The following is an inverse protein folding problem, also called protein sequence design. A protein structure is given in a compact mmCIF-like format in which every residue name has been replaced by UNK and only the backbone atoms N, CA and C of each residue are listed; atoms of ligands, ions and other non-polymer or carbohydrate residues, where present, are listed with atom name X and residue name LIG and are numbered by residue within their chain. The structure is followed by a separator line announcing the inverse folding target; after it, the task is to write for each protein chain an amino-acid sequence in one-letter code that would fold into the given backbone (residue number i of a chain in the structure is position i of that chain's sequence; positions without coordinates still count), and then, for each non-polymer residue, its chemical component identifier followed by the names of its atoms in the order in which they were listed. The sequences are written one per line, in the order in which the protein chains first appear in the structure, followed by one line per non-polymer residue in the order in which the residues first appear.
data_IF_395296610975
#
_entry.id   IF_395296610975
#
_cell.length_a   1.000
_cell.length_b   1.000
_cell.length_c   1.000
_cell.angle_alpha   90.00
_cell.angle_beta   90.00
_cell.angle_gamma   90.00
#
_symmetry.space_group_name_H-M   'P 1'
#
loop_
_entity.id
_entity.type
_entity.pdbx_description
1 polymer ?
#
# COMPACT_ATOMS: atom_id res chain seq x y z
N UNK A 1 -5.99 4.08 4.66
CA UNK A 1 -6.21 5.30 3.97
C UNK A 1 -4.94 5.94 4.04
N UNK A 2 -4.38 6.39 3.02
CA UNK A 2 -3.16 7.35 2.92
C UNK A 2 -3.73 8.64 2.60
N UNK A 3 -2.70 10.05 2.91
CA UNK A 3 -2.91 11.06 2.00
C UNK A 3 -2.22 11.22 0.93
N UNK A 4 -2.34 11.43 -0.22
CA UNK A 4 -1.05 11.41 -1.50
C UNK A 4 -1.26 12.82 -1.62
N UNK A 5 -1.74 13.59 -1.40
CA UNK A 5 -1.60 15.48 -1.89
C UNK A 5 -2.90 15.84 -0.93
N UNK A 6 -2.85 17.15 -0.91
CA UNK A 6 -4.02 17.84 0.38
C UNK A 6 -5.43 17.51 -0.62
N UNK A 7 -5.75 17.25 -1.64
CA UNK A 7 -7.08 16.90 -2.23
C UNK A 7 -6.90 15.43 -2.91
N UNK A 8 -6.28 15.01 -2.65
CA UNK A 8 -6.67 13.25 -2.64
C UNK A 8 -5.51 12.30 -1.29
N UNK A 9 -6.53 11.62 -1.33
CA UNK A 9 -6.54 10.18 -0.58
C UNK A 9 -6.58 8.90 -1.34
N UNK A 10 -5.44 7.81 -0.76
CA UNK A 10 -5.49 6.49 -1.38
C UNK A 10 -6.52 5.77 -0.27
N UNK A 11 -7.24 5.00 -0.86
CA UNK A 11 -8.09 3.70 0.29
C UNK A 11 -8.21 2.36 -0.08
N UNK A 12 -7.82 1.85 0.82
CA UNK A 12 -8.12 0.22 0.34
C UNK A 12 -9.45 0.09 0.49
N UNK A 13 -9.99 -0.88 -1.41
CA UNK A 13 -11.01 -1.32 -1.29
C UNK A 13 -11.02 -2.36 -2.45
N UNK A 14 -11.27 -3.78 -1.63
CA UNK A 14 -11.50 -4.91 -2.17
C UNK A 14 -10.45 -5.33 -3.50
N UNK A 15 -9.06 -6.04 -2.81
CA UNK A 15 -8.01 -6.64 -3.37
C UNK A 15 -7.39 -4.75 -4.21
N UNK A 16 -7.60 -3.80 -4.03
CA UNK A 16 -7.56 -2.49 -5.22
C UNK A 16 -7.20 -1.66 -3.86
N UNK A 17 -7.02 -0.27 -4.26
CA UNK A 17 -6.63 0.95 -3.47
C UNK A 17 -7.36 2.21 -4.81
N UNK A 18 -8.09 2.49 -4.27
CA UNK A 18 -9.13 3.66 -4.83
C UNK A 18 -8.57 5.26 -4.34
N UNK A 19 -8.39 6.09 -5.18
CA UNK A 19 -7.78 7.43 -5.54
C UNK A 19 -8.68 7.89 -5.29
N UNK A 20 -9.07 8.55 -3.84
CA UNK A 20 -10.54 10.06 -3.94
C UNK A 20 -10.01 11.22 -4.10
N UNK A 21 -10.87 11.97 -4.79
CA UNK A 21 -10.37 13.47 -5.26
C UNK A 21 -11.59 13.79 -4.43
N UNK A 22 -11.35 15.67 -4.09
CA UNK A 22 -12.79 16.27 -4.07
C UNK A 22 -13.36 17.12 -4.94
N UNK A 23 -13.83 17.12 -5.67
CA UNK A 23 -14.67 17.43 -6.45
C UNK A 23 -16.05 18.51 -6.26
N UNK A 24 -15.79 19.72 -6.49
CA UNK A 24 -16.61 20.54 -5.57
C UNK A 24 -17.06 20.10 -3.91
N UNK A 25 -17.98 19.14 -3.64
CA UNK A 25 -18.77 19.19 -2.75
C UNK A 25 -19.24 17.11 -2.68
N UNK A 26 -18.59 16.75 -3.64
CA UNK A 26 -18.09 15.22 -3.73
C UNK A 26 -16.94 14.24 -3.73
N UNK A 27 -17.06 13.55 -3.07
CA UNK A 27 -15.76 12.54 -2.99
C UNK A 27 -15.86 11.37 -4.31
N UNK A 28 -14.93 11.85 -5.26
CA UNK A 28 -15.03 11.26 -6.65
C UNK A 28 -14.04 10.39 -6.56
N UNK A 29 -14.06 9.02 -7.30
CA UNK A 29 -13.17 7.78 -7.49
C UNK A 29 -12.32 8.82 -8.89
N UNK A 30 -11.05 9.34 -8.63
CA UNK A 30 -9.84 9.50 -9.79
C UNK A 30 -9.60 8.45 -10.38
N UNK A 31 -9.15 7.22 -9.79
CA UNK A 31 -8.27 6.32 -10.36
C UNK A 31 -8.25 5.00 -9.38
N UNK A 32 -8.58 3.87 -9.46
CA UNK A 32 -8.07 2.84 -9.01
C UNK A 32 -7.12 1.88 -9.76
N UNK A 33 -6.19 1.47 -8.53
CA UNK A 33 -5.10 0.31 -8.90
C UNK A 33 -5.63 -1.22 -8.02
N UNK A 34 -5.27 -1.94 -9.23
CA UNK A 34 -6.05 -3.60 -8.98
C UNK A 34 -4.09 -4.14 -8.61
N UNK A 35 -4.71 -5.08 -6.93
CA UNK A 35 -3.48 -5.21 -6.39
C UNK A 35 -3.72 -6.98 -6.98
N UNK A 36 -2.91 -7.65 -6.62
CA UNK A 36 -2.86 -9.13 -7.10
C UNK A 36 -2.77 -10.10 -5.50
N UNK A 37 -2.70 -8.87 -4.68
CA UNK A 37 -2.47 -9.45 -3.03
C UNK A 37 -3.54 -8.82 -2.26
N UNK A 38 -3.68 -8.71 -1.09
CA UNK A 38 -4.50 -8.06 -0.12
C UNK A 38 -3.52 -7.11 0.26
N UNK A 39 -4.35 -5.96 1.08
CA UNK A 39 -3.68 -4.64 1.40
C UNK A 39 -4.76 -4.55 2.92
N UNK A 40 -2.97 -4.85 3.66
CA UNK A 40 -3.61 -4.41 5.03
C UNK A 40 -3.32 -3.16 5.95
N UNK A 41 -1.98 -2.06 4.67
CA UNK A 41 -1.73 -0.78 5.28
C UNK A 41 -1.39 -0.34 3.74
N UNK A 42 -1.22 0.90 3.33
CA UNK A 42 -0.82 1.60 2.70
C UNK A 42 -0.16 2.99 4.02
N UNK A 43 1.34 3.49 2.90
CA UNK A 43 1.88 4.46 3.03
C UNK A 43 2.40 5.33 1.89
N UNK A 44 2.36 6.25 1.62
CA UNK A 44 3.33 7.18 0.55
C UNK A 44 4.05 7.86 1.14
N UNK A 45 5.34 7.90 0.10
CA UNK A 45 6.31 8.91 0.39
C UNK A 45 7.47 9.03 -1.45
N UNK A 46 7.30 10.33 -1.66
CA UNK A 46 8.68 10.29 -2.62
C UNK A 46 7.80 10.25 -4.22
N UNK A 47 6.65 10.01 -4.42
CA UNK A 47 5.65 9.40 -5.25
C UNK A 47 5.60 7.79 -5.60
N UNK A 48 5.69 7.52 -4.63
CA UNK A 48 5.79 5.90 -4.20
C UNK A 48 4.70 5.35 -3.20
N UNK A 49 3.51 4.18 -3.39
CA UNK A 49 3.02 3.83 -2.63
C UNK A 49 3.79 2.41 -2.25
N UNK A 50 3.45 2.25 -1.01
CA UNK A 50 4.06 1.70 -0.11
C UNK A 50 2.92 0.27 0.41
N UNK A 51 2.67 -0.89 0.31
CA UNK A 51 1.09 -1.85 0.43
C UNK A 51 2.25 -2.95 1.41
N UNK A 52 1.35 -2.69 2.45
CA UNK A 52 1.82 -4.00 3.18
C UNK A 52 0.21 -4.92 2.75
N UNK A 53 0.86 -6.23 2.87
CA UNK A 53 -0.23 -7.46 2.99
C UNK A 53 0.42 -8.54 3.89
N UNK A 54 -0.53 -9.48 4.60
CA UNK A 54 -0.40 -10.80 5.26
C UNK A 54 1.35 -11.07 4.51
N UNK A 55 1.41 -10.93 3.64
CA UNK A 55 2.81 -11.81 3.32
C UNK A 55 4.36 -11.19 3.26
N UNK A 56 3.81 -9.65 2.66
CA UNK A 56 5.14 -9.37 2.00
C UNK A 56 4.87 -6.90 2.17
N UNK A 57 5.55 -7.04 1.85
CA UNK A 57 5.74 -5.16 1.80
C UNK A 57 5.92 -5.23 0.02
N UNK A 58 5.08 -4.29 -0.14
CA UNK A 58 5.49 -4.16 -1.68
C UNK A 58 5.79 -2.57 -1.69
N UNK A 59 6.21 -2.18 -2.81
CA UNK A 59 6.53 -0.71 -3.28
C UNK A 59 5.93 -0.62 -5.13
N UNK A 60 4.95 0.12 -4.96
CA UNK A 60 4.07 0.23 -6.40
C UNK A 60 4.69 1.79 -6.24
N UNK A 61 4.89 2.48 -7.58
CA UNK A 61 4.28 3.36 -8.47
C UNK A 61 3.32 4.24 -7.64
N UNK A 62 2.56 5.54 -7.90
CA UNK A 62 1.77 6.12 -8.03
C UNK A 62 0.29 5.73 -8.95
N UNK A 63 0.69 5.53 -10.29
CA UNK A 63 0.17 4.96 -11.36
C UNK A 63 -0.04 3.72 -10.99
N UNK A 64 0.25 2.82 -9.76
CA UNK A 64 -0.25 1.35 -9.75
C UNK A 64 0.31 0.22 -10.36
N UNK A 65 1.97 0.26 -10.68
CA UNK A 65 3.01 -0.54 -11.34
C UNK A 65 3.54 -0.94 -10.31
N UNK A 66 3.40 -2.50 -10.18
CA UNK A 66 4.76 -2.97 -9.18
C UNK A 66 6.14 -2.76 -9.70
N UNK A 67 6.68 -1.81 -8.65
CA UNK A 67 8.17 -1.21 -8.98
C UNK A 67 9.22 -2.78 -8.27
N UNK A 68 9.08 -3.08 -7.17
CA UNK A 68 9.61 -4.66 -6.32
C UNK A 68 8.90 -4.48 -4.99
N UNK A 69 9.50 -5.78 -4.84
CA UNK A 69 9.17 -6.57 -3.49
C UNK A 69 10.18 -6.15 -2.45
N UNK A 70 9.98 -5.01 -1.44
CA UNK A 70 10.51 -4.62 -0.36
C UNK A 70 11.11 -6.03 0.42
N UNK A 71 9.86 -7.06 1.21
CA UNK A 71 9.89 -7.77 1.56
C UNK A 71 9.36 -8.86 1.45
N UNK A 72 9.36 -10.66 1.54
CA UNK A 72 8.46 -11.63 1.59
C UNK A 72 8.71 -12.27 2.20
N UNK A 73 8.16 -12.71 2.88
CA UNK A 73 8.27 -14.07 4.19
C UNK A 73 7.97 -15.36 3.05
N UNK A 74 8.57 -15.54 2.90
CA UNK A 74 9.12 -17.42 2.41
C UNK A 74 9.00 -18.49 3.44
N UNK A 75 8.53 -17.80 4.87
CA UNK A 75 8.34 -19.02 5.54
C UNK A 75 7.29 -19.80 4.48
N UNK A 76 7.44 -21.12 4.42
CA UNK A 76 6.92 -22.11 3.90
C UNK A 76 6.44 -22.63 5.30
N UNK A 77 5.48 -23.82 5.56
CA UNK A 77 4.95 -24.19 6.86
C UNK A 77 6.15 -24.39 7.78
N UNK A 78 5.29 -23.70 8.48
CA UNK A 78 6.18 -23.62 10.13
C UNK A 78 7.57 -24.35 10.26
N UNK A 79 8.66 -23.78 10.14
CA UNK A 79 10.10 -24.52 11.13
C UNK A 79 10.55 -23.29 11.73
N UNK A 80 9.32 -23.07 13.01
CA UNK A 80 9.61 -22.35 13.82
C UNK A 80 10.94 -21.20 14.17
N UNK A 81 11.27 -20.23 13.54
CA UNK A 81 11.56 -19.18 13.84
C UNK A 81 11.15 -17.99 13.59
N UNK A 82 9.98 -17.31 14.33
CA UNK A 82 9.97 -15.75 14.84
C UNK A 82 11.13 -14.86 14.35
N UNK A 83 10.86 -14.60 12.79
CA UNK A 83 11.87 -13.08 12.42
C UNK A 83 11.14 -11.98 12.51
N UNK A 84 10.16 -11.70 13.33
CA UNK A 84 9.31 -10.77 13.74
C UNK A 84 10.17 -9.40 13.41
N UNK A 85 10.26 -9.37 11.92
CA UNK A 85 11.10 -8.16 11.24
C UNK A 85 10.12 -6.90 11.12
N UNK A 86 9.62 -6.53 12.61
CA UNK A 86 9.35 -5.07 12.50
C UNK A 86 10.35 -3.75 11.76
N UNK A 87 9.58 -3.54 10.60
CA UNK A 87 9.66 -2.56 9.91
C UNK A 87 9.50 -1.31 10.60
N UNK A 88 10.07 -0.46 11.20
CA UNK A 88 9.84 1.05 11.90
C UNK A 88 10.39 1.88 10.82
N UNK A 89 9.33 2.68 10.21
CA UNK A 89 9.34 3.53 9.39
C UNK A 89 9.68 4.20 9.99
N UNK A 90 10.65 5.13 10.97
CA UNK A 90 10.43 6.40 11.47
C UNK A 90 10.38 7.30 10.67
N UNK A 91 9.78 8.57 10.95
CA UNK A 91 9.20 9.83 10.10
C UNK A 91 10.17 10.57 11.24
N UNK A 92 11.32 11.25 10.50
CA UNK A 92 12.00 12.20 11.52
C UNK A 92 11.76 13.44 10.56
#
# INVERSE_FOLDING_TARGET
MCVITPSEVAVSVNHGIQFITVNKTQLVQARKVQLEHDCQGIAYHQMDLFITSRKALYKYSLSGNLVCILYEDVSGPDTGKNHGGLILISYV
#
